data_IF_685935361103
#
_entry.id   IF_685935361103
#
_cell.length_a   1.000
_cell.length_b   1.000
_cell.length_c   1.000
_cell.angle_alpha   90.00
_cell.angle_beta   90.00
_cell.angle_gamma   90.00
#
_symmetry.space_group_name_H-M   'P 1'
#
loop_
_entity.id
_entity.type
_entity.pdbx_description
1 polymer ?
#
# COMPACT_ATOMS: atom_id res chain seq x y z
N UNK A 1 -2.98 28.23 -34.34
CA UNK A 1 -2.66 26.98 -34.94
C UNK A 1 -3.17 26.20 -35.87
N UNK A 2 -2.76 25.87 -36.76
CA UNK A 2 -3.20 25.11 -37.73
C UNK A 2 -2.52 23.32 -37.33
N UNK A 3 -3.78 22.58 -37.10
CA UNK A 3 -4.15 21.19 -37.23
C UNK A 3 -2.28 20.48 -37.86
N UNK A 4 -1.82 19.86 -37.31
CA UNK A 4 -0.43 19.29 -38.49
C UNK A 4 -1.63 17.94 -39.59
N UNK A 5 -0.60 18.62 -40.71
CA UNK A 5 -0.51 17.68 -41.58
C UNK A 5 -0.78 16.47 -41.28
N UNK A 6 -1.65 15.40 -41.59
CA UNK A 6 -1.39 13.50 -41.33
C UNK A 6 0.01 13.25 -42.16
N UNK A 7 0.62 12.55 -41.20
CA UNK A 7 2.13 12.06 -41.86
C UNK A 7 1.90 10.79 -41.71
N UNK A 8 2.28 9.71 -42.33
CA UNK A 8 2.22 8.68 -41.95
C UNK A 8 3.38 7.86 -40.91
N UNK A 9 3.11 8.06 -39.70
CA UNK A 9 3.74 7.96 -38.62
C UNK A 9 3.40 8.61 -36.94
N UNK A 10 4.11 8.33 -35.61
CA UNK A 10 3.57 9.31 -34.75
C UNK A 10 3.67 10.39 -35.04
N UNK A 11 2.06 10.70 -34.91
CA UNK A 11 2.02 12.18 -34.77
C UNK A 11 1.65 12.94 -33.58
N UNK A 12 3.01 13.55 -32.79
CA UNK A 12 2.87 14.07 -32.00
C UNK A 12 2.77 15.70 -32.53
N UNK A 13 1.07 16.33 -31.62
CA UNK A 13 0.51 17.29 -31.77
C UNK A 13 1.01 18.01 -30.90
N UNK A 14 0.97 18.24 -29.52
CA UNK A 14 1.92 18.72 -29.00
C UNK A 14 2.92 18.27 -27.50
N UNK A 15 4.16 18.98 -28.04
CA UNK A 15 5.06 18.51 -27.05
C UNK A 15 5.13 20.17 -26.63
N UNK A 16 5.42 19.64 -24.86
CA UNK A 16 6.04 20.81 -24.18
C UNK A 16 7.07 20.63 -23.19
N UNK A 17 7.95 20.82 -23.53
CA UNK A 17 9.65 21.00 -22.62
C UNK A 17 9.99 21.62 -21.87
N UNK A 18 9.91 21.76 -20.77
CA UNK A 18 10.43 22.87 -19.73
C UNK A 18 11.39 22.23 -19.02
N UNK A 19 12.76 22.81 -19.52
CA UNK A 19 13.97 22.43 -19.09
C UNK A 19 14.59 23.67 -17.91
N UNK A 20 14.59 23.37 -16.51
CA UNK A 20 14.72 24.55 -15.30
C UNK A 20 15.64 24.48 -15.03
N UNK A 21 16.81 24.88 -15.25
CA UNK A 21 18.53 24.79 -14.93
C UNK A 21 18.35 25.80 -13.99
N UNK A 22 17.71 26.50 -13.63
CA UNK A 22 17.39 28.28 -12.50
C UNK A 22 17.14 27.27 -11.05
N UNK A 23 18.09 27.07 -10.34
CA UNK A 23 17.78 26.99 -8.72
C UNK A 23 17.39 28.14 -8.27
N UNK A 24 16.51 29.09 -8.68
CA UNK A 24 16.47 30.47 -8.15
C UNK A 24 14.95 30.46 -8.13
N UNK A 25 14.36 30.16 -7.12
CA UNK A 25 12.53 30.32 -6.79
C UNK A 25 11.73 30.53 -7.04
N UNK A 26 11.38 30.50 -8.60
CA UNK A 26 10.79 29.84 -9.44
C UNK A 26 9.34 29.20 -9.20
N UNK A 27 8.32 28.70 -9.58
CA UNK A 27 7.32 27.91 -10.02
C UNK A 27 7.27 27.68 -11.44
N UNK A 28 7.63 26.23 -11.97
CA UNK A 28 8.06 25.99 -13.39
C UNK A 28 6.81 25.35 -13.45
N UNK A 29 5.80 25.59 -14.66
CA UNK A 29 4.72 24.89 -14.99
C UNK A 29 5.13 24.08 -16.38
N UNK A 30 5.01 23.27 -16.52
CA UNK A 30 5.35 22.16 -17.73
C UNK A 30 4.18 22.38 -19.06
N UNK A 31 3.03 22.10 -18.30
CA UNK A 31 1.36 23.19 -19.05
C UNK A 31 0.28 23.94 -17.75
N UNK A 32 -0.05 24.61 -17.86
CA UNK A 32 -1.60 25.37 -16.99
C UNK A 32 -2.51 25.64 -17.97
N UNK A 33 -3.30 25.19 -17.53
CA UNK A 33 -4.95 25.04 -18.00
C UNK A 33 -5.65 25.57 -16.68
N UNK A 34 -6.50 27.05 -17.63
CA UNK A 34 -7.32 27.69 -16.62
C UNK A 34 -8.66 27.66 -17.43
N UNK A 35 -9.41 26.86 -16.74
CA UNK A 35 -10.63 27.08 -17.20
C UNK A 35 -11.92 27.73 -16.37
N UNK A 36 -12.96 28.06 -17.13
CA UNK A 36 -14.19 29.21 -16.61
C UNK A 36 -14.68 28.32 -15.46
N UNK A 37 -15.40 28.86 -14.87
CA UNK A 37 -16.51 28.16 -13.63
C UNK A 37 -17.69 27.24 -14.28
N UNK A 38 -17.80 27.36 -16.04
CA UNK A 38 -19.00 26.21 -16.62
C UNK A 38 -18.07 25.83 -17.57
N UNK A 39 -17.22 25.06 -17.52
CA UNK A 39 -16.35 24.18 -18.37
C UNK A 39 -16.53 22.74 -17.63
N UNK A 40 -17.24 21.20 -18.52
CA UNK A 40 -17.68 20.32 -17.80
C UNK A 40 -16.16 19.67 -17.86
N UNK A 41 -15.19 19.52 -18.51
CA UNK A 41 -13.71 18.82 -18.13
C UNK A 41 -12.70 19.59 -18.70
N UNK A 42 -11.63 20.27 -17.90
CA UNK A 42 -10.26 21.09 -18.22
C UNK A 42 -9.72 20.14 -19.41
N UNK A 43 -9.76 18.81 -18.92
CA UNK A 43 -9.30 17.74 -19.78
C UNK A 43 -9.67 16.32 -20.13
N UNK A 44 -9.78 16.16 -20.94
CA UNK A 44 -10.50 14.80 -21.43
C UNK A 44 -9.43 13.78 -22.72
N UNK A 45 -9.26 12.68 -21.91
CA UNK A 45 -8.56 11.65 -22.34
C UNK A 45 -9.13 10.09 -23.04
N UNK A 46 -9.07 11.02 -24.01
CA UNK A 46 -10.10 9.70 -25.31
C UNK A 46 -9.41 8.53 -25.65
N UNK A 47 -9.21 7.39 -25.26
CA UNK A 47 -8.70 6.43 -26.02
C UNK A 47 -7.17 6.36 -25.11
N UNK A 48 -6.66 6.95 -24.14
CA UNK A 48 -5.75 7.19 -23.38
C UNK A 48 -5.55 7.11 -22.05
N UNK A 49 -4.23 7.21 -21.63
CA UNK A 49 -4.16 7.32 -20.20
C UNK A 49 -3.44 8.71 -19.82
N UNK A 50 -3.17 8.91 -17.87
CA UNK A 50 -2.05 9.68 -17.89
C UNK A 50 -0.69 8.78 -17.61
N UNK A 51 0.59 9.00 -18.15
CA UNK A 51 1.48 8.43 -17.67
C UNK A 51 2.18 8.51 -16.89
N UNK A 52 2.54 8.28 -15.58
CA UNK A 52 3.42 8.86 -14.75
C UNK A 52 5.04 8.36 -14.80
N UNK A 53 6.01 8.83 -14.65
CA UNK A 53 7.14 8.49 -14.60
C UNK A 53 7.38 7.28 -13.67
N UNK A 54 8.51 5.89 -14.27
CA UNK A 54 8.37 4.69 -14.03
C UNK A 54 9.55 4.93 -12.43
N UNK A 55 10.19 6.22 -12.26
CA UNK A 55 10.53 6.21 -11.23
C UNK A 55 10.13 6.50 -9.95
N UNK A 56 9.79 5.64 -8.79
CA UNK A 56 9.11 6.26 -7.81
C UNK A 56 9.47 6.93 -6.94
N UNK A 57 9.14 8.15 -6.99
CA UNK A 57 9.55 9.52 -6.35
C UNK A 57 9.39 9.02 -4.33
N UNK A 58 10.52 8.99 -3.88
CA UNK A 58 10.88 8.63 -2.46
C UNK A 58 9.95 9.19 -1.63
N UNK A 59 9.47 10.63 -2.26
CA UNK A 59 8.34 11.57 -1.56
C UNK A 59 7.22 11.78 -2.33
N UNK A 60 6.05 11.75 -1.11
CA UNK A 60 4.87 12.68 -2.57
C UNK A 60 4.71 14.17 -2.35
N UNK A 61 4.65 15.02 -3.12
CA UNK A 61 4.59 16.33 -3.18
C UNK A 61 3.62 17.19 -1.86
N UNK A 62 4.44 17.98 -1.31
CA UNK A 62 4.34 18.88 -0.19
C UNK A 62 2.94 19.48 0.03
N UNK A 63 2.45 19.48 -1.40
CA UNK A 63 1.30 20.35 -2.06
C UNK A 63 0.25 19.02 -1.87
N UNK A 64 -0.79 19.23 -1.08
CA UNK A 64 -2.34 18.57 -0.83
C UNK A 64 -3.25 18.49 -1.95
N UNK A 65 -3.15 19.24 -2.70
CA UNK A 65 -3.73 18.71 -4.10
C UNK A 65 -3.30 18.85 -5.21
N UNK A 66 -2.05 17.73 -5.20
CA UNK A 66 -1.00 17.41 -6.07
C UNK A 66 -1.50 15.82 -6.23
N UNK A 67 -1.72 15.64 -7.51
CA UNK A 67 -2.03 13.80 -7.43
C UNK A 67 -0.92 13.38 -7.97
N UNK A 68 0.34 12.87 -7.46
CA UNK A 68 1.28 12.96 -7.50
C UNK A 68 2.27 10.98 -6.93
N UNK A 69 3.13 10.69 -7.43
CA UNK A 69 3.32 9.50 -6.96
C UNK A 69 2.40 8.07 -6.98
N UNK A 70 2.29 7.87 -8.34
CA UNK A 70 1.73 6.45 -8.54
C UNK A 70 2.78 5.56 -8.85
N UNK A 71 1.93 4.63 -8.07
CA UNK A 71 2.99 3.24 -7.92
C UNK A 71 2.61 2.27 -7.76
N UNK A 72 2.74 1.52 -8.20
CA UNK A 72 2.38 -0.15 -8.24
C UNK A 72 3.73 -1.62 -8.24
N UNK A 73 3.49 -2.66 -7.56
CA UNK A 73 4.21 -3.57 -7.90
C UNK A 73 4.17 -4.92 -6.79
N UNK A 74 4.78 -5.33 -6.53
CA UNK A 74 5.04 -6.86 -5.47
C UNK A 74 5.55 -6.15 -4.58
N UNK A 75 5.45 -6.54 -3.16
CA UNK A 75 6.11 -6.79 -1.75
C UNK A 75 6.32 -8.07 -1.54
N UNK A 76 7.51 -8.05 -1.83
CA UNK A 76 7.87 -9.30 -0.75
C UNK A 76 7.92 -9.86 0.55
N UNK A 77 7.45 -10.34 0.78
CA UNK A 77 7.21 -11.00 2.59
C UNK A 77 7.77 -11.72 3.08
N UNK A 78 8.95 -12.61 2.54
CA UNK A 78 9.74 -13.43 2.62
C UNK A 78 10.15 -13.42 4.20
N UNK A 79 10.79 -11.84 4.54
CA UNK A 79 11.19 -11.50 5.93
C UNK A 79 10.58 -10.48 6.49
N UNK A 80 9.16 -10.21 6.01
CA UNK A 80 8.17 -8.91 6.34
C UNK A 80 7.34 -9.08 8.04
N UNK A 81 7.25 -10.89 7.83
CA UNK A 81 6.23 -11.96 8.53
C UNK A 81 7.04 -12.24 9.64
N UNK A 82 6.56 -11.80 11.05
CA UNK A 82 7.11 -12.35 12.24
C UNK A 82 6.39 -11.95 13.54
N UNK A 83 7.06 -11.56 14.50
CA UNK A 83 6.85 -11.01 16.35
C UNK A 83 6.62 -9.85 15.76
N UNK A 84 5.89 -9.17 17.08
CA UNK A 84 5.66 -7.71 17.75
C UNK A 84 6.96 -7.22 18.04
N UNK A 85 7.82 -8.29 18.90
CA UNK A 85 9.26 -7.87 19.63
C UNK A 85 10.13 -7.62 18.55
N UNK A 86 9.94 -7.87 17.45
CA UNK A 86 11.02 -7.55 15.94
C UNK A 86 11.98 -8.53 16.13
N UNK A 87 12.41 -9.87 16.84
CA UNK A 87 13.83 -10.12 16.70
C UNK A 87 13.26 -11.01 15.64
N UNK A 88 12.48 -12.06 15.22
CA UNK A 88 11.80 -13.25 15.19
C UNK A 88 11.06 -13.18 13.94
N UNK A 89 11.18 -13.99 12.51
CA UNK A 89 10.80 -13.86 11.40
C UNK A 89 9.78 -15.21 11.20
N UNK A 90 9.16 -15.48 10.41
CA UNK A 90 8.37 -17.29 10.22
C UNK A 90 9.02 -17.19 8.84
N UNK A 91 8.89 -18.58 9.07
CA UNK A 91 9.46 -19.54 7.37
C UNK A 91 8.40 -18.90 6.22
N UNK A 92 8.53 -18.09 5.42
CA UNK A 92 7.07 -18.16 4.38
C UNK A 92 7.60 -19.08 2.92
N UNK A 93 6.25 -19.41 2.73
CA UNK A 93 6.11 -20.27 1.88
C UNK A 93 6.84 -19.60 0.35
N UNK A 94 7.94 -20.07 -0.20
CA UNK A 94 8.45 -19.85 -1.35
C UNK A 94 7.74 -19.30 -2.87
N UNK A 95 6.21 -20.07 -3.05
CA UNK A 95 5.21 -19.48 -3.72
C UNK A 95 4.19 -18.74 -3.31
N UNK A 96 4.13 -18.53 -2.08
CA UNK A 96 3.10 -17.35 -1.43
C UNK A 96 3.60 -16.75 -0.62
N UNK A 97 4.63 -15.53 -0.82
CA UNK A 97 4.98 -14.70 -0.23
C UNK A 97 4.87 -13.25 -0.69
N UNK A 98 4.00 -13.07 -1.92
CA UNK A 98 4.37 -11.79 -2.84
C UNK A 98 2.62 -11.11 -2.20
N UNK A 99 2.88 -9.65 -2.15
CA UNK A 99 1.86 -9.38 -2.10
C UNK A 99 1.60 -8.48 -3.15
N UNK A 100 0.77 -7.61 -3.79
CA UNK A 100 0.74 -6.80 -4.63
C UNK A 100 0.04 -5.26 -3.77
N UNK A 101 0.60 -4.15 -4.38
CA UNK A 101 0.20 -2.88 -3.72
C UNK A 101 0.19 -2.11 -4.73
N UNK A 102 -0.90 -1.18 -4.58
CA UNK A 102 -0.89 -0.19 -5.63
C UNK A 102 -0.80 1.58 -4.76
N UNK A 103 -0.29 2.07 -5.06
CA UNK A 103 0.33 3.50 -4.55
C UNK A 103 -0.41 5.07 -5.27
N UNK A 104 -1.15 5.78 -4.80
CA UNK A 104 -1.48 7.20 -5.28
C UNK A 104 -1.23 8.29 -4.67
N UNK A 105 -0.08 9.25 -4.70
CA UNK A 105 0.23 9.92 -3.46
C UNK A 105 0.33 9.14 -2.43
N UNK A 106 -0.56 9.17 -1.28
CA UNK A 106 0.14 8.53 -0.13
C UNK A 106 -1.25 8.09 0.70
N UNK A 107 -1.54 7.20 -0.37
CA UNK A 107 -2.95 6.61 -0.40
C UNK A 107 -2.29 5.54 -1.23
N UNK A 108 -1.98 3.73 0.03
CA UNK A 108 -1.49 2.63 -0.26
C UNK A 108 -2.60 1.60 -0.04
N UNK A 109 -3.03 1.09 -1.07
CA UNK A 109 -3.57 -0.45 -1.01
C UNK A 109 -3.08 -1.63 -1.21
N UNK A 110 -3.12 -2.27 0.03
CA UNK A 110 -2.32 -3.79 -0.46
C UNK A 110 -3.18 -4.90 -0.67
N UNK A 111 -2.92 -6.13 -0.90
CA UNK A 111 -3.86 -7.08 -1.20
C UNK A 111 -3.28 -8.26 -1.57
N UNK A 112 -3.75 -9.56 -1.34
CA UNK A 112 -2.70 -11.04 -1.32
C UNK A 112 -3.02 -11.85 -0.62
N UNK A 113 -2.45 -12.79 -1.17
CA UNK A 113 -2.47 -14.27 -0.56
C UNK A 113 -1.07 -14.66 0.04
N UNK A 114 -0.77 -14.74 1.47
CA UNK A 114 0.13 -15.16 1.52
C UNK A 114 0.32 -16.48 2.35
N UNK A 115 1.54 -16.95 3.08
CA UNK A 115 1.74 -18.47 3.48
C UNK A 115 3.06 -18.51 4.20
N UNK A 116 2.75 -18.80 5.46
CA UNK A 116 3.71 -19.16 6.87
C UNK A 116 4.04 -20.96 6.27
N UNK A 117 5.52 -21.20 5.96
CA UNK A 117 5.28 -22.46 5.74
C UNK A 117 5.80 -23.34 7.10
N UNK A 118 6.33 -22.32 8.11
CA UNK A 118 6.77 -22.98 9.73
C UNK A 118 7.02 -21.42 9.80
N UNK A 119 6.07 -21.78 11.42
CA UNK A 119 6.35 -21.08 12.30
C UNK A 119 7.57 -21.08 13.17
N UNK A 120 7.77 -19.74 13.57
CA UNK A 120 9.32 -19.71 14.06
C UNK A 120 8.91 -20.00 16.05
N UNK A 121 9.46 -21.42 16.36
CA UNK A 121 9.52 -21.59 17.39
C UNK A 121 9.71 -21.08 18.52
N UNK A 122 10.71 -20.04 18.33
CA UNK A 122 11.06 -18.83 19.00
C UNK A 122 10.29 -17.70 19.19
N UNK A 123 9.48 -17.43 18.18
CA UNK A 123 8.94 -16.03 18.11
C UNK A 123 7.89 -15.99 19.11
N UNK A 124 7.57 -14.98 19.85
CA UNK A 124 6.62 -14.41 21.11
C UNK A 124 6.28 -13.27 20.64
N UNK A 125 4.99 -12.87 21.14
CA UNK A 125 3.81 -11.59 20.68
C UNK A 125 2.97 -11.88 19.81
N UNK A 126 2.30 -11.21 19.08
CA UNK A 126 1.85 -10.33 18.51
C UNK A 126 2.25 -11.22 16.68
N UNK A 127 1.68 -12.18 16.55
CA UNK A 127 2.09 -11.77 14.51
C UNK A 127 1.83 -10.76 13.90
N UNK A 128 3.32 -10.45 13.13
CA UNK A 128 2.54 -8.92 12.41
C UNK A 128 3.13 -8.88 11.25
N UNK A 129 2.96 -8.45 10.18
CA UNK A 129 3.27 -8.22 8.57
C UNK A 129 3.83 -6.70 8.46
N UNK A 130 5.24 -6.75 8.28
CA UNK A 130 5.67 -5.07 7.57
C UNK A 130 4.70 -4.75 6.23
N UNK A 131 4.71 -3.24 6.64
CA UNK A 131 4.74 -2.57 5.26
C UNK A 131 5.09 -2.54 4.51
N UNK A 132 4.96 -1.72 3.22
CA UNK A 132 5.62 -1.60 2.03
C UNK A 132 6.24 -0.25 2.59
N UNK A 133 5.27 0.39 2.89
CA UNK A 133 5.41 1.93 3.57
C UNK A 133 5.25 2.27 4.80
N UNK A 134 5.53 3.04 5.74
CA UNK A 134 5.27 3.43 6.80
C UNK A 134 3.99 4.10 6.75
N UNK A 135 3.09 4.00 7.66
CA UNK A 135 1.63 4.66 8.23
C UNK A 135 2.14 5.78 8.29
N UNK A 136 0.95 6.49 7.90
CA UNK A 136 1.41 8.29 8.56
C UNK A 136 1.07 8.30 10.26
N UNK A 137 2.29 9.18 10.76
CA UNK A 137 1.61 9.98 11.59
C UNK A 137 0.39 10.86 12.01
N UNK A 138 -1.03 10.73 12.32
CA UNK A 138 -1.98 11.05 11.95
C UNK A 138 -2.52 11.73 13.69
N UNK A 139 -3.17 13.35 13.55
CA UNK A 139 -3.44 13.86 14.81
C UNK A 139 -4.45 13.07 15.02
N UNK A 140 -4.11 12.98 16.68
CA UNK A 140 -6.00 11.89 17.29
C UNK A 140 -5.65 10.75 16.82
N UNK A 141 -4.78 9.75 16.23
CA UNK A 141 -4.72 8.39 15.87
C UNK A 141 -5.48 7.95 14.64
N UNK A 142 -5.59 9.56 13.89
CA UNK A 142 -6.01 9.21 12.26
C UNK A 142 -5.48 8.45 11.31
N UNK A 143 -4.10 8.44 11.99
CA UNK A 143 -3.25 7.25 11.05
C UNK A 143 -3.84 5.89 11.29
N UNK A 144 -4.68 5.63 12.56
CA UNK A 144 -4.83 3.73 12.17
C UNK A 144 -5.87 3.55 11.30
N UNK A 145 -5.88 2.16 10.89
CA UNK A 145 -6.90 1.65 10.16
C UNK A 145 -7.10 0.64 10.18
N UNK A 146 -8.21 -0.19 9.78
CA UNK A 146 -7.74 -1.75 9.78
C UNK A 146 -8.45 -2.05 8.15
N UNK A 147 -8.14 -3.50 7.82
CA UNK A 147 -8.45 -4.38 6.83
C UNK A 147 -9.14 -5.93 7.25
N UNK A 148 -9.51 -6.36 5.79
CA UNK A 148 -9.90 -7.65 5.89
C UNK A 148 -9.07 -8.62 6.31
N UNK A 149 -9.01 -9.44 7.05
CA UNK A 149 -8.76 -11.06 6.23
C UNK A 149 -9.29 -12.15 6.90
N UNK A 150 -8.76 -12.88 6.13
CA UNK A 150 -9.45 -14.32 6.04
C UNK A 150 -7.98 -15.79 6.20
N UNK A 151 -8.00 -15.82 7.32
CA UNK A 151 -7.14 -17.21 7.04
C UNK A 151 -7.65 -18.24 6.34
N UNK A 152 -7.06 -18.54 5.22
CA UNK A 152 -6.97 -19.60 3.99
C UNK A 152 -6.84 -21.02 4.02
N UNK A 153 -5.81 -21.60 4.77
CA UNK A 153 -5.78 -22.72 5.63
C UNK A 153 -4.43 -22.70 6.81
N UNK A 154 -4.75 -23.79 7.43
CA UNK A 154 -4.07 -24.07 8.79
C UNK A 154 -4.68 -23.90 9.82
N UNK A 155 -4.71 -24.41 10.84
CA UNK A 155 -4.90 -24.70 12.38
C UNK A 155 -4.25 -23.58 13.20
N UNK A 156 -5.26 -22.48 14.06
CA UNK A 156 -5.06 -21.40 14.27
C UNK A 156 -6.06 -20.96 15.54
N UNK A 157 -5.88 -20.81 16.60
CA UNK A 157 -6.34 -20.46 17.81
C UNK A 157 -6.78 -19.46 17.96
N UNK A 158 -8.00 -19.05 17.48
CA UNK A 158 -8.33 -17.29 17.45
C UNK A 158 -9.21 -17.44 18.91
N UNK A 159 -8.77 -18.65 19.93
CA UNK A 159 -9.86 -18.33 20.73
C UNK A 159 -11.35 -18.73 21.01
N UNK A 160 -11.95 -17.41 21.08
CA UNK A 160 -13.39 -17.90 20.73
C UNK A 160 -13.61 -16.99 19.54
N UNK A 161 -12.37 -16.02 19.19
CA UNK A 161 -12.80 -15.24 17.96
C UNK A 161 -13.86 -16.11 16.55
N UNK A 162 -14.25 -15.12 16.46
CA UNK A 162 -14.85 -15.58 15.05
C UNK A 162 -15.10 -14.63 13.29
N UNK A 163 -13.98 -13.29 13.77
CA UNK A 163 -13.73 -12.71 12.66
C UNK A 163 -12.37 -11.86 12.97
N UNK A 164 -11.34 -12.17 11.94
CA UNK A 164 -9.84 -11.59 12.04
C UNK A 164 -10.08 -10.00 11.04
N UNK A 165 -9.21 -9.68 11.58
CA UNK A 165 -9.02 -8.04 10.81
C UNK A 165 -7.53 -8.21 10.97
N UNK A 166 -7.15 -7.07 10.07
CA UNK A 166 -5.88 -6.66 10.33
C UNK A 166 -5.63 -4.82 10.94
N UNK A 167 -5.05 -5.07 11.60
CA UNK A 167 -5.11 -3.35 12.04
C UNK A 167 -3.39 -2.89 11.83
N UNK A 168 -3.35 -1.36 11.55
CA UNK A 168 -2.23 -0.64 11.57
C UNK A 168 -2.34 0.50 12.20
N UNK A 169 -1.62 0.61 13.15
CA UNK A 169 -0.97 1.41 14.28
C UNK A 169 -0.99 2.61 13.36
N UNK A 170 -0.96 3.81 14.02
CA UNK A 170 -0.88 5.41 13.92
C UNK A 170 1.25 5.34 14.05
N UNK A 171 1.43 6.00 12.58
CA UNK A 171 2.62 5.49 12.29
C UNK A 171 2.88 3.86 12.32
N UNK A 172 2.46 3.40 12.35
CA UNK A 172 3.26 2.11 12.12
C UNK A 172 4.02 1.81 10.93
N UNK A 173 4.72 1.01 10.74
CA UNK A 173 5.49 0.65 10.40
C UNK A 173 5.05 -1.56 9.70
N UNK A 174 4.14 -1.97 10.40
CA UNK A 174 3.82 -3.15 10.81
C UNK A 174 2.19 -3.48 11.01
N UNK A 175 1.61 -3.86 9.98
CA UNK A 175 0.32 -4.35 10.80
C UNK A 175 0.15 -5.74 11.64
N UNK A 176 -0.93 -5.63 12.61
CA UNK A 176 -0.79 -6.86 13.27
C UNK A 176 -2.46 -7.60 12.55
N UNK A 177 -2.36 -8.62 13.45
CA UNK A 177 -3.87 -9.46 13.26
C UNK A 177 -4.63 -9.58 14.29
N UNK A 178 -5.70 -9.17 14.16
CA UNK A 178 -6.86 -9.09 15.46
C UNK A 178 -8.08 -9.89 15.12
N UNK A 179 -8.41 -10.89 16.36
CA UNK A 179 -9.73 -11.75 16.32
C UNK A 179 -10.56 -10.78 16.95
N UNK A 180 -11.44 -10.89 16.83
CA UNK A 180 -12.97 -10.48 17.41
C UNK A 180 -13.60 -11.64 17.90
N UNK A 181 -13.45 -10.93 19.54
CA UNK A 181 -13.86 -12.40 20.53
C UNK A 181 -15.69 -11.92 20.75
N UNK A 182 -15.88 -13.10 21.34
CA UNK A 182 -17.77 -12.87 21.47
C UNK A 182 -17.80 -12.32 22.75
N UNK A 183 -17.63 -11.59 23.07
CA UNK A 183 -17.54 -10.63 24.16
C UNK A 183 -16.93 -9.50 24.30
N UNK A 184 -16.74 -8.93 23.05
CA UNK A 184 -16.60 -7.91 22.30
C UNK A 184 -15.09 -7.07 22.44
N UNK A 185 -14.58 -8.15 22.90
CA UNK A 185 -12.64 -7.76 23.34
C UNK A 185 -12.17 -8.16 21.90
N UNK A 186 -11.38 -6.89 21.98
CA UNK A 186 -9.54 -7.81 20.45
C UNK A 186 -9.07 -8.67 21.16
N UNK A 187 -8.78 -9.89 20.76
CA UNK A 187 -7.61 -10.23 20.73
C UNK A 187 -6.25 -10.30 19.77
N UNK A 188 -5.51 -10.00 20.19
CA UNK A 188 -4.10 -10.00 19.37
C UNK A 188 -3.80 -11.03 18.71
N UNK A 189 -3.75 -11.41 17.53
CA UNK A 189 -2.96 -13.26 17.54
C UNK A 189 -1.95 -13.33 17.04
N UNK A 190 -1.76 -13.98 18.61
CA UNK A 190 0.10 -14.45 18.57
C UNK A 190 0.39 -15.17 18.25
N UNK A 191 1.49 -15.33 18.22
CA UNK A 191 2.85 -16.57 17.81
C UNK A 191 2.29 -17.76 18.44
N UNK A 192 1.42 -18.20 19.81
CA UNK A 192 0.91 -18.96 20.61
C UNK A 192 -0.11 -19.73 19.89
N UNK A 193 -1.10 -18.68 19.29
CA UNK A 193 -2.16 -18.96 18.10
C UNK A 193 -1.99 -19.85 16.70
N UNK A 194 -0.41 -19.85 16.63
CA UNK A 194 -0.03 -20.54 15.39
C UNK A 194 0.61 -22.10 15.92
N UNK A 195 -0.56 -22.75 15.63
CA UNK A 195 0.04 -24.37 15.81
C UNK A 195 1.38 -24.79 15.35
N UNK A 196 2.08 -24.74 16.19
CA UNK A 196 3.55 -24.95 16.38
C UNK A 196 4.26 -25.78 14.81
N UNK A 197 3.84 -26.07 13.89
CA UNK A 197 4.43 -26.80 12.67
C UNK A 197 3.32 -27.21 11.52
N UNK A 198 2.63 -26.38 11.78
CA UNK A 198 1.61 -25.97 10.54
C UNK A 198 1.20 -24.89 9.84
N UNK A 199 1.14 -25.04 8.50
CA UNK A 199 1.54 -23.89 7.58
C UNK A 199 0.36 -23.61 7.78
N UNK A 200 0.18 -21.82 7.51
CA UNK A 200 -0.94 -21.17 7.67
C UNK A 200 -0.83 -19.97 6.69
N UNK A 201 -2.11 -19.85 5.89
CA UNK A 201 -2.12 -18.80 4.95
C UNK A 201 -3.05 -17.49 5.33
N UNK A 202 -2.96 -16.39 5.34
CA UNK A 202 -3.72 -15.69 5.25
C UNK A 202 -4.05 -14.89 3.78
N UNK A 203 -5.46 -14.35 3.06
CA UNK A 203 -6.12 -13.77 2.37
C UNK A 203 -6.04 -12.37 3.02
N UNK A 204 -5.68 -11.03 2.22
CA UNK A 204 -6.10 -9.53 2.87
C UNK A 204 -5.94 -8.86 2.28
N UNK A 205 -6.67 -7.97 2.67
CA UNK A 205 -6.72 -6.69 1.86
C UNK A 205 -7.10 -5.58 2.87
N UNK A 206 -6.16 -4.02 2.79
CA UNK A 206 -5.93 -3.01 3.57
C UNK A 206 -5.87 -2.15 2.92
N UNK A 207 -6.10 -0.85 3.18
CA UNK A 207 -5.71 0.39 2.47
C UNK A 207 -5.36 1.35 3.77
N UNK A 208 -3.99 1.97 3.45
CA UNK A 208 -4.18 3.17 4.46
C UNK A 208 -3.26 4.23 4.13
N UNK A 209 -3.67 5.08 4.61
CA UNK A 209 -2.66 6.46 4.63
C UNK A 209 -1.06 6.21 5.05
N UNK A 210 0.01 6.59 4.08
CA UNK A 210 1.11 6.54 4.24
C UNK A 210 2.03 7.87 4.89
N UNK A 211 3.16 7.80 5.18
CA UNK A 211 4.05 8.99 5.69
C UNK A 211 4.13 10.24 4.59
#
# INVERSE_FOLDING_TARGET
IEAPLEVAGDVIGLRVSIDDDDASAGVAYGMQINCASNVDAAIDLVGGGIQFPADAATSASANANTLDDYEEGDFDATNAMGDSDGGNTHTMNTTYNTLSYVKIGKLVHLQGYIQIASPNASASGDVTLLLPFQAVNGTELAGRCAGSVIIGYGEVNTGSGTQMNAMIEDNGTRMTFEATVVDGDRHAFDDADLHGSSEVSFMLGVTYISA
#
